data_IF_043964499402
#
_entry.id   IF_043964499402
#
_cell.length_a   1.000
_cell.length_b   1.000
_cell.length_c   1.000
_cell.angle_alpha   90.00
_cell.angle_beta   90.00
_cell.angle_gamma   90.00
#
_symmetry.space_group_name_H-M   'P 1'
#
loop_
_entity.id
_entity.type
_entity.pdbx_description
1 polymer ?
#
# COMPACT_ATOMS: atom_id res chain seq x y z
N UNK A 1 4.82 -44.17 -16.71
CA UNK A 1 5.24 -42.94 -15.92
C UNK A 1 5.77 -43.54 -14.07
N UNK A 2 6.49 -43.54 -13.51
CA UNK A 2 6.84 -43.74 -12.79
C UNK A 2 6.17 -42.70 -11.46
N UNK A 3 5.74 -42.68 -10.48
CA UNK A 3 5.23 -42.00 -9.84
C UNK A 3 6.51 -41.46 -8.70
N UNK A 4 7.04 -42.21 -8.10
CA UNK A 4 8.80 -42.27 -7.30
C UNK A 4 8.87 -40.91 -7.69
N UNK A 5 9.47 -41.02 -9.18
CA UNK A 5 10.30 -39.51 -10.26
C UNK A 5 9.60 -38.29 -10.50
N UNK A 6 7.85 -38.68 -10.27
CA UNK A 6 7.22 -37.24 -10.39
C UNK A 6 7.28 -37.14 -9.15
N UNK A 7 7.27 -37.66 -7.71
CA UNK A 7 7.16 -37.01 -6.51
C UNK A 7 8.48 -36.26 -6.02
N UNK A 8 9.63 -36.96 -6.76
CA UNK A 8 11.14 -36.25 -6.67
C UNK A 8 11.36 -35.24 -7.13
N UNK A 9 10.58 -35.08 -8.23
CA UNK A 9 11.00 -33.98 -9.07
C UNK A 9 10.24 -32.90 -8.26
N UNK A 10 8.64 -33.12 -8.12
CA UNK A 10 8.39 -31.83 -7.11
C UNK A 10 9.14 -31.39 -5.65
N UNK A 11 9.53 -32.18 -5.10
CA UNK A 11 10.45 -32.39 -3.75
C UNK A 11 11.42 -31.29 -4.61
N UNK A 12 12.39 -31.35 -5.19
CA UNK A 12 13.29 -30.86 -5.65
C UNK A 12 12.96 -29.68 -5.70
N UNK A 13 11.75 -29.20 -6.60
CA UNK A 13 11.66 -27.83 -6.84
C UNK A 13 10.81 -26.94 -6.03
N UNK A 14 10.29 -27.71 -4.76
CA UNK A 14 10.16 -27.60 -3.49
C UNK A 14 11.30 -26.76 -3.03
N UNK A 15 12.23 -27.53 -2.47
CA UNK A 15 13.48 -27.35 -1.85
C UNK A 15 14.12 -26.28 -2.89
N UNK A 16 14.35 -26.16 -3.99
CA UNK A 16 14.97 -25.00 -4.86
C UNK A 16 14.34 -23.79 -4.50
N UNK A 17 12.99 -23.72 -4.38
CA UNK A 17 12.17 -22.56 -4.29
C UNK A 17 12.34 -22.25 -2.60
N UNK A 18 12.52 -23.11 -1.70
CA UNK A 18 12.94 -22.68 -0.43
C UNK A 18 13.64 -22.42 0.03
N UNK A 19 15.00 -22.90 -0.96
CA UNK A 19 16.13 -22.39 -0.53
C UNK A 19 16.83 -20.82 -1.21
N UNK A 20 15.85 -20.79 -2.79
CA UNK A 20 15.78 -19.11 -3.12
C UNK A 20 15.25 -18.38 -2.15
N UNK A 21 14.28 -18.46 -1.46
CA UNK A 21 13.58 -17.94 -0.45
C UNK A 21 13.95 -17.67 0.78
N UNK A 22 15.01 -18.32 1.04
CA UNK A 22 15.82 -18.45 2.58
C UNK A 22 17.25 -17.86 2.05
N UNK A 23 17.97 -17.72 0.81
CA UNK A 23 19.12 -16.96 0.47
C UNK A 23 19.14 -15.30 0.43
N UNK A 24 18.22 -14.97 -0.17
CA UNK A 24 17.86 -13.93 -0.69
C UNK A 24 16.56 -13.93 -0.06
N UNK A 25 15.84 -12.84 0.78
CA UNK A 25 14.93 -12.61 0.98
C UNK A 25 13.70 -11.20 -0.18
N UNK A 26 14.32 -11.27 -0.83
CA UNK A 26 14.26 -10.06 -1.71
C UNK A 26 14.16 -10.96 -3.59
N UNK A 27 14.55 -12.00 -3.68
CA UNK A 27 13.94 -12.36 -5.55
C UNK A 27 12.72 -12.04 -6.15
N UNK A 28 11.42 -11.25 -4.98
CA UNK A 28 10.46 -11.30 -5.22
C UNK A 28 10.36 -9.26 -5.90
N UNK A 29 11.63 -9.07 -5.65
CA UNK A 29 11.46 -7.11 -5.42
C UNK A 29 12.74 -6.92 -6.80
N UNK A 30 13.42 -7.89 -7.59
CA UNK A 30 14.27 -7.64 -8.16
C UNK A 30 13.76 -7.40 -9.76
N UNK A 31 12.41 -8.20 -10.16
CA UNK A 31 11.69 -7.73 -10.99
C UNK A 31 10.85 -5.99 -10.78
N UNK A 32 10.96 -5.25 -9.96
CA UNK A 32 10.65 -4.56 -9.84
C UNK A 32 11.49 -2.87 -9.47
N UNK A 33 12.88 -3.16 -9.32
CA UNK A 33 14.10 -2.77 -9.25
C UNK A 33 14.47 -1.90 -8.54
N UNK A 34 13.83 -1.74 -7.21
CA UNK A 34 13.60 -1.10 -5.93
C UNK A 34 14.10 -1.75 -4.50
N UNK A 35 14.90 -1.55 -4.20
CA UNK A 35 15.34 -1.94 -2.61
C UNK A 35 15.66 -1.08 -1.82
N UNK A 36 14.45 -0.81 -1.08
CA UNK A 36 14.66 0.76 -0.23
C UNK A 36 14.82 -0.03 1.47
N UNK A 37 15.03 1.00 2.06
CA UNK A 37 15.49 0.65 3.55
C UNK A 37 13.73 0.59 3.97
N UNK A 38 13.40 -0.25 5.08
CA UNK A 38 12.18 -0.94 5.36
C UNK A 38 11.77 0.14 6.47
N UNK A 39 10.21 0.67 6.02
CA UNK A 39 9.79 1.69 6.98
C UNK A 39 9.54 1.33 8.29
N UNK A 40 10.04 2.20 9.30
CA UNK A 40 9.84 1.87 10.73
C UNK A 40 8.24 2.01 11.00
N UNK A 41 8.10 0.99 12.15
CA UNK A 41 7.13 1.34 12.65
C UNK A 41 6.14 2.79 12.84
N UNK A 42 7.05 3.43 13.17
CA UNK A 42 6.75 4.73 13.53
C UNK A 42 5.90 5.44 11.98
N UNK A 43 6.94 5.65 11.00
CA UNK A 43 6.26 5.65 10.01
C UNK A 43 5.52 4.86 9.43
N UNK A 44 5.09 3.76 9.36
CA UNK A 44 3.96 3.44 9.41
C UNK A 44 2.83 3.71 10.05
N UNK A 45 2.49 3.75 11.08
CA UNK A 45 1.82 4.60 11.90
C UNK A 45 1.36 5.76 11.58
N UNK A 46 2.47 6.33 11.34
CA UNK A 46 2.02 7.96 11.10
C UNK A 46 1.18 7.77 9.57
N UNK A 47 1.87 6.93 8.70
CA UNK A 47 1.17 6.48 7.41
C UNK A 47 -0.42 6.26 7.57
N UNK A 48 -1.04 5.66 8.20
CA UNK A 48 -2.04 5.00 8.82
C UNK A 48 -2.89 5.96 9.26
N UNK A 49 -2.38 6.81 10.07
CA UNK A 49 -3.22 8.11 10.76
C UNK A 49 -3.71 8.75 9.37
N UNK A 50 -2.61 9.62 8.81
CA UNK A 50 -2.93 10.21 7.35
C UNK A 50 -3.97 9.70 6.24
N UNK A 51 -3.97 7.94 6.42
CA UNK A 51 -4.79 7.41 5.17
C UNK A 51 -6.08 7.40 5.99
N UNK A 52 -6.35 7.23 7.23
CA UNK A 52 -7.59 7.43 7.84
C UNK A 52 -8.59 8.98 7.86
N UNK A 53 -7.84 9.81 7.88
CA UNK A 53 -7.80 11.14 7.77
C UNK A 53 -8.56 11.24 6.60
N UNK A 54 -7.73 11.20 5.89
CA UNK A 54 -7.88 11.13 4.14
C UNK A 54 -9.20 10.44 3.82
N UNK A 55 -9.75 8.89 4.15
CA UNK A 55 -10.52 8.64 4.15
C UNK A 55 -11.54 8.85 4.03
N UNK A 56 -11.74 9.11 5.65
CA UNK A 56 -13.02 9.81 6.00
C UNK A 56 -13.09 11.34 5.57
N UNK A 57 -12.42 12.04 4.90
CA UNK A 57 -12.45 13.27 4.33
C UNK A 57 -13.42 12.97 2.51
N UNK A 58 -12.74 11.65 1.94
CA UNK A 58 -13.57 11.94 0.70
C UNK A 58 -14.75 11.07 1.36
N UNK A 59 -15.27 10.65 2.35
CA UNK A 59 -16.61 10.01 2.53
C UNK A 59 -16.15 8.12 2.52
N UNK A 60 -15.20 7.86 2.44
CA UNK A 60 -14.94 6.21 1.98
C UNK A 60 -14.89 5.50 3.61
N UNK A 61 -14.70 6.69 4.72
CA UNK A 61 -14.33 5.70 5.61
C UNK A 61 -15.70 6.42 6.40
N UNK A 62 -16.64 5.70 7.47
CA UNK A 62 -17.56 6.98 8.03
C UNK A 62 -17.19 6.50 9.64
N UNK A 63 -16.71 7.47 10.46
CA UNK A 63 -16.22 7.82 11.64
C UNK A 63 -16.93 6.67 12.75
N UNK A 64 -18.76 6.72 12.62
CA UNK A 64 -19.70 6.27 13.41
C UNK A 64 -20.11 4.79 12.92
N UNK A 65 -19.52 4.18 11.64
CA UNK A 65 -18.95 3.08 11.38
C UNK A 65 -17.89 2.66 10.86
N UNK A 66 -16.97 2.49 11.65
CA UNK A 66 -15.69 2.27 10.86
C UNK A 66 -15.77 0.85 10.07
N UNK A 67 -16.23 -0.69 10.38
CA UNK A 67 -16.54 -1.52 9.88
C UNK A 67 -15.54 -2.11 9.73
N UNK A 68 -14.41 -1.96 10.44
CA UNK A 68 -13.02 -2.80 10.79
C UNK A 68 -12.28 -2.57 9.74
N UNK A 69 -12.19 -1.62 8.68
CA UNK A 69 -11.68 -0.96 7.53
C UNK A 69 -10.17 -0.97 8.09
N UNK A 70 -9.93 0.00 8.95
CA UNK A 70 -8.41 -0.14 9.62
C UNK A 70 -7.98 -0.92 9.72
N UNK A 71 -8.02 -2.02 10.39
CA UNK A 71 -7.59 -3.14 11.15
C UNK A 71 -7.79 -4.05 9.52
N UNK A 72 -8.40 -4.27 8.76
CA UNK A 72 -7.79 -4.95 7.45
C UNK A 72 -6.69 -4.57 7.02
N UNK A 73 -6.99 -2.50 6.70
CA UNK A 73 -5.51 -2.30 5.99
C UNK A 73 -4.49 -2.42 6.61
N UNK A 74 -4.29 -2.34 7.85
CA UNK A 74 -3.32 -2.30 8.75
C UNK A 74 -2.83 -4.04 8.69
N UNK A 75 -3.58 -5.03 8.19
CA UNK A 75 -3.22 -6.38 7.81
C UNK A 75 -2.74 -6.72 6.53
N UNK A 76 -3.66 -5.57 5.29
CA UNK A 76 -3.05 -5.83 3.90
C UNK A 76 -1.94 -5.47 4.11
N UNK A 77 -1.38 -4.31 4.40
CA UNK A 77 -0.16 -3.63 4.11
C UNK A 77 0.82 -4.67 5.11
N UNK A 78 0.81 -4.76 6.40
CA UNK A 78 1.88 -5.51 6.80
C UNK A 78 2.17 -7.01 6.19
N UNK A 79 1.60 -7.24 4.87
CA UNK A 79 2.27 -8.53 4.41
C UNK A 79 3.32 -8.00 3.44
N UNK A 80 3.05 -6.93 3.33
CA UNK A 80 3.81 -6.35 1.62
C UNK A 80 5.40 -5.44 2.24
N UNK A 81 5.64 -5.73 4.05
CA UNK A 81 7.04 -5.48 3.91
C UNK A 81 7.43 -3.70 3.60
N UNK A 82 6.28 -2.51 3.87
CA UNK A 82 6.57 -1.77 3.42
C UNK A 82 7.83 -0.92 3.54
N UNK A 83 8.41 -0.76 2.58
CA UNK A 83 9.76 0.14 2.48
C UNK A 83 9.49 1.58 2.64
N UNK A 84 10.13 2.56 3.14
CA UNK A 84 9.86 3.84 3.44
C UNK A 84 9.84 5.08 2.48
N UNK A 85 9.99 4.83 1.12
CA UNK A 85 9.35 5.10 -0.27
C UNK A 85 7.91 5.14 -0.85
N UNK A 86 7.46 3.42 -0.34
CA UNK A 86 6.21 3.49 -0.25
C UNK A 86 5.11 4.24 0.72
N UNK A 87 5.88 4.00 1.76
CA UNK A 87 5.03 4.92 2.83
C UNK A 87 4.83 6.21 2.64
N UNK A 88 5.79 6.51 1.71
CA UNK A 88 5.82 8.41 1.56
C UNK A 88 4.98 8.31 0.50
N UNK A 89 4.80 7.46 -0.19
CA UNK A 89 3.88 7.55 -1.79
C UNK A 89 2.51 7.44 -1.44
N UNK A 90 2.34 6.59 -0.24
CA UNK A 90 0.97 6.25 0.62
C UNK A 90 0.30 7.79 1.44
N UNK A 91 1.32 8.28 2.29
CA UNK A 91 1.08 9.50 2.69
C UNK A 91 0.68 10.39 1.58
N UNK A 92 1.56 10.70 0.85
CA UNK A 92 1.13 11.50 -0.52
C UNK A 92 -0.10 11.26 -0.88
N UNK A 93 -0.25 10.37 -1.34
CA UNK A 93 -1.98 10.37 -1.85
C UNK A 93 -2.77 10.01 -0.76
N UNK A 94 -2.56 10.29 0.68
CA UNK A 94 -3.67 10.45 1.77
C UNK A 94 -3.55 12.42 1.71
N UNK A 95 -2.69 12.70 1.69
CA UNK A 95 -2.39 14.23 1.90
C UNK A 95 -3.29 14.52 0.44
N UNK A 96 -3.42 13.91 -0.50
CA UNK A 96 -4.45 14.65 -1.76
C UNK A 96 -5.91 14.42 -1.23
N UNK A 97 -6.15 13.13 -1.04
CA UNK A 97 -7.27 13.15 -0.30
C UNK A 97 -7.71 14.49 0.98
N UNK A 98 -6.77 14.63 1.51
CA UNK A 98 -7.36 15.97 2.62
C UNK A 98 -7.40 17.28 1.80
N UNK A 99 -6.37 17.41 0.78
CA UNK A 99 -6.07 18.22 -0.20
C UNK A 99 -7.70 18.54 -1.01
N UNK A 100 -8.46 17.94 -1.11
CA UNK A 100 -9.75 18.02 -2.04
C UNK A 100 -10.31 18.34 -1.81
N UNK A 101 -10.69 18.29 -0.44
CA UNK A 101 -11.66 19.19 0.03
C UNK A 101 -11.73 20.57 -0.23
N UNK A 102 -10.50 21.22 0.40
CA UNK A 102 -10.14 22.67 0.35
C UNK A 102 -10.52 22.71 -1.22
N UNK A 103 -10.22 22.43 -2.41
CA UNK A 103 -10.35 22.62 -3.45
C UNK A 103 -12.18 22.75 -3.87
N UNK A 104 -12.79 21.65 -3.43
CA UNK A 104 -14.44 21.73 -3.86
C UNK A 104 -15.08 22.73 -2.93
N UNK A 105 -14.26 23.64 -1.43
CA UNK A 105 -14.77 24.81 -1.40
C UNK A 105 -14.59 26.00 -1.69
N UNK A 106 -13.75 25.93 -2.78
CA UNK A 106 -13.08 27.57 -3.22
C UNK A 106 -14.06 27.05 -4.66
N UNK A 107 -15.42 28.54 -4.35
CA UNK A 107 -16.14 28.54 -5.61
C UNK A 107 -15.03 28.81 -7.07
N UNK A 108 -15.69 28.67 -8.02
CA UNK A 108 -15.01 28.86 -9.31
C UNK A 108 -14.52 30.67 -9.70
N UNK A 109 -13.89 30.95 -9.22
CA UNK A 109 -13.50 32.41 -9.32
C UNK A 109 -12.98 32.71 -10.55
N UNK A 110 -14.17 33.06 -11.63
CA UNK A 110 -13.68 33.23 -12.58
C UNK A 110 -14.43 33.24 -14.23
N UNK A 111 -15.90 32.91 -13.73
CA UNK A 111 -16.66 32.77 -14.51
C UNK A 111 -17.88 33.80 -15.36
N UNK A 112 -17.79 34.90 -14.51
CA UNK A 112 -18.24 35.69 -14.49
C UNK A 112 -17.64 37.04 -15.16
N UNK A 113 -17.68 37.14 -16.37
CA UNK A 113 -16.97 38.28 -17.07
C UNK A 113 -15.94 37.91 -18.58
N UNK A 114 -17.51 37.07 -19.01
CA UNK A 114 -17.13 37.75 -20.49
C UNK A 114 -18.80 37.06 -21.18
N UNK A 115 -19.70 38.06 -20.76
CA UNK A 115 -20.83 38.22 -21.54
C UNK A 115 -20.57 39.57 -22.84
N UNK A 116 -19.86 39.48 -23.73
CA UNK A 116 -20.23 40.71 -24.35
C UNK A 116 -20.67 39.56 -25.72
#
# INVERSE_FOLDING_TARGET
>A
LNLSQAVQLIAYEVRMALLAGTGTGDTRMEGVGFVGEPATAEQIDGMFEHLEQGLVEIGFLDPAQPKKLMPRLRRLFARTQLETEEVNILRGIAKRMLGRRAEATTPPTGAADDCR
#
